data_IF_927094540819
#
_entry.id   IF_927094540819
#
_cell.length_a   1.000
_cell.length_b   1.000
_cell.length_c   1.000
_cell.angle_alpha   90.00
_cell.angle_beta   90.00
_cell.angle_gamma   90.00
#
_symmetry.space_group_name_H-M   'P 1'
#
loop_
_entity.id
_entity.type
_entity.pdbx_description
1 polymer ?
#
# COMPACT_ATOMS: atom_id res chain seq x y z
N UNK A 1 -42.71 -20.89 0.83
CA UNK A 1 -42.21 -19.64 1.13
C UNK A 1 -42.95 -18.57 1.80
N UNK A 2 -42.44 -19.36 3.14
CA UNK A 2 -43.23 -18.26 4.36
C UNK A 2 -42.04 -16.91 4.25
N UNK A 3 -42.40 -16.04 3.89
CA UNK A 3 -41.73 -14.81 4.13
C UNK A 3 -41.36 -14.55 5.63
N UNK A 4 -40.48 -13.57 5.61
CA UNK A 4 -40.42 -13.21 7.38
C UNK A 4 -41.40 -11.99 7.56
N UNK A 5 -41.92 -11.50 8.53
CA UNK A 5 -42.11 -10.35 8.59
C UNK A 5 -41.67 -9.08 9.06
N UNK A 6 -41.82 -8.26 8.77
CA UNK A 6 -40.95 -6.75 9.25
C UNK A 6 -40.59 -6.41 10.20
N UNK A 7 -41.80 -7.17 11.54
CA UNK A 7 -41.47 -7.26 12.62
C UNK A 7 -40.42 -7.74 13.09
N UNK A 8 -40.36 -9.54 12.08
CA UNK A 8 -38.99 -10.48 12.88
C UNK A 8 -38.32 -9.98 12.10
N UNK A 9 -37.68 -9.27 10.93
CA UNK A 9 -36.82 -8.74 10.09
C UNK A 9 -36.04 -7.86 11.41
N UNK A 10 -36.99 -6.68 11.62
CA UNK A 10 -35.93 -5.94 12.36
C UNK A 10 -36.30 -5.88 13.89
N UNK A 11 -36.35 -7.80 14.52
CA UNK A 11 -36.03 -7.96 15.85
C UNK A 11 -34.70 -8.93 15.65
N UNK A 12 -34.42 -9.40 14.35
CA UNK A 12 -32.95 -10.08 13.50
C UNK A 12 -32.45 -8.54 13.94
N UNK A 13 -32.75 -7.47 13.19
CA UNK A 13 -31.16 -6.44 12.79
C UNK A 13 -31.00 -6.02 14.39
N UNK A 14 -31.73 -6.06 15.34
CA UNK A 14 -31.68 -5.29 16.51
C UNK A 14 -30.43 -6.49 17.39
N UNK A 15 -31.04 -7.70 17.26
CA UNK A 15 -30.17 -8.59 17.51
C UNK A 15 -28.74 -8.60 17.01
N UNK A 16 -28.60 -8.47 15.77
CA UNK A 16 -26.99 -8.89 14.92
C UNK A 16 -26.24 -7.13 15.38
N UNK A 17 -27.44 -5.94 15.83
CA UNK A 17 -26.48 -4.86 16.10
C UNK A 17 -25.87 -5.21 17.09
N UNK A 18 -26.95 -5.42 18.40
CA UNK A 18 -26.52 -6.05 20.05
C UNK A 18 -25.14 -6.38 19.64
N UNK A 19 -24.68 -7.46 18.60
CA UNK A 19 -23.17 -8.31 18.95
C UNK A 19 -22.41 -6.97 18.41
N UNK A 20 -22.56 -5.87 18.68
CA UNK A 20 -21.70 -5.00 18.12
C UNK A 20 -20.62 -4.68 16.82
N UNK A 21 -21.43 -4.94 15.64
CA UNK A 21 -20.65 -4.84 14.17
C UNK A 21 -20.51 -3.68 14.26
N UNK A 22 -19.63 -3.18 13.66
CA UNK A 22 -19.00 -1.42 13.00
C UNK A 22 -18.71 -1.39 11.58
N UNK A 23 -19.10 -1.97 10.74
CA UNK A 23 -19.36 -2.07 9.40
C UNK A 23 -20.90 -2.04 8.96
N UNK A 24 -21.37 -1.12 8.33
CA UNK A 24 -22.52 -1.26 7.96
C UNK A 24 -22.78 -1.97 6.54
N UNK A 25 -21.85 -2.21 5.93
CA UNK A 25 -21.88 -3.31 5.16
C UNK A 25 -21.74 -4.71 5.21
N UNK A 26 -21.24 -5.32 5.86
CA UNK A 26 -21.75 -6.20 6.67
C UNK A 26 -22.34 -6.67 6.90
N UNK A 27 -23.09 -5.58 8.28
CA UNK A 27 -24.28 -5.88 8.72
C UNK A 27 -25.51 -5.98 8.05
N UNK A 28 -25.56 -5.47 6.56
CA UNK A 28 -26.94 -5.69 5.56
C UNK A 28 -26.33 -7.15 5.26
N UNK A 29 -24.95 -7.67 4.85
CA UNK A 29 -24.78 -8.58 4.24
C UNK A 29 -25.42 -9.72 5.11
N UNK A 30 -24.76 -9.82 6.56
CA UNK A 30 -25.18 -10.61 7.46
C UNK A 30 -26.45 -11.19 7.72
N UNK A 31 -27.36 -9.63 7.85
CA UNK A 31 -29.58 -9.65 8.10
C UNK A 31 -29.62 -10.53 7.20
N UNK A 32 -29.16 -10.35 5.52
CA UNK A 32 -30.00 -10.46 4.56
C UNK A 32 -29.49 -12.37 4.34
N UNK A 33 -27.93 -12.53 4.97
CA UNK A 33 -28.39 -13.97 4.79
C UNK A 33 -28.86 -14.86 6.24
N UNK A 34 -28.97 -14.03 7.70
CA UNK A 34 -29.46 -14.50 8.37
C UNK A 34 -30.90 -14.68 7.99
N UNK A 35 -32.06 -13.23 7.35
CA UNK A 35 -33.05 -13.73 6.74
C UNK A 35 -33.41 -15.01 5.83
N UNK A 36 -32.53 -15.14 4.41
CA UNK A 36 -32.91 -16.35 3.77
C UNK A 36 -32.44 -17.73 4.65
N UNK A 37 -31.76 -18.08 5.87
CA UNK A 37 -31.33 -19.18 6.59
C UNK A 37 -32.67 -19.24 7.18
N UNK A 38 -33.37 -18.36 8.04
CA UNK A 38 -34.16 -18.56 8.78
C UNK A 38 -35.27 -18.76 7.85
N UNK A 39 -35.55 -18.34 6.70
CA UNK A 39 -36.81 -19.05 5.81
C UNK A 39 -36.83 -19.99 5.28
N UNK A 40 -35.61 -20.47 5.11
CA UNK A 40 -35.22 -21.75 4.81
C UNK A 40 -35.68 -23.03 5.35
N UNK A 41 -35.03 -22.62 6.85
CA UNK A 41 -35.96 -23.69 8.02
C UNK A 41 -37.20 -23.74 8.54
N UNK A 42 -37.80 -22.27 8.19
CA UNK A 42 -39.16 -22.33 8.31
C UNK A 42 -40.04 -22.88 7.21
N UNK A 43 -39.28 -23.35 5.72
CA UNK A 43 -40.30 -23.74 4.58
C UNK A 43 -40.32 -25.68 5.38
N UNK A 44 -39.08 -25.96 6.49
CA UNK A 44 -39.12 -27.28 7.08
C UNK A 44 -40.43 -27.87 8.20
N UNK A 45 -41.06 -26.62 8.14
CA UNK A 45 -42.24 -26.55 9.06
C UNK A 45 -41.86 -26.24 10.74
N UNK A 46 -40.86 -25.37 11.09
CA UNK A 46 -40.47 -25.03 12.30
C UNK A 46 -40.86 -23.86 12.43
N UNK A 47 -41.36 -23.12 14.03
CA UNK A 47 -41.65 -22.10 14.27
C UNK A 47 -40.27 -20.84 13.91
N UNK A 48 -40.70 -19.41 14.29
CA UNK A 48 -39.50 -18.58 13.74
C UNK A 48 -38.82 -18.56 15.00
N UNK A 49 -39.11 -18.76 16.18
CA UNK A 49 -38.01 -18.92 17.44
C UNK A 49 -37.24 -19.64 17.38
N UNK A 50 -37.45 -21.15 17.02
CA UNK A 50 -36.74 -22.17 17.04
C UNK A 50 -35.85 -22.43 16.16
N UNK A 51 -36.19 -21.70 14.82
CA UNK A 51 -35.61 -21.95 13.66
C UNK A 51 -34.49 -20.21 13.65
N UNK A 52 -34.62 -19.10 14.47
CA UNK A 52 -33.95 -18.18 14.74
C UNK A 52 -32.71 -18.42 15.54
N UNK A 53 -33.05 -19.09 17.01
CA UNK A 53 -31.99 -19.89 17.58
C UNK A 53 -31.34 -20.75 17.18
N UNK A 54 -31.29 -21.74 16.31
CA UNK A 54 -30.90 -22.69 15.98
C UNK A 54 -29.97 -22.16 14.79
N UNK A 55 -30.21 -20.91 13.76
CA UNK A 55 -29.86 -20.59 12.85
C UNK A 55 -28.53 -19.39 13.32
N UNK A 56 -29.57 -18.38 14.30
CA UNK A 56 -28.06 -17.52 15.23
C UNK A 56 -26.83 -18.24 15.91
N UNK A 57 -27.01 -19.37 16.65
CA UNK A 57 -26.31 -20.22 17.04
C UNK A 57 -25.20 -20.80 16.41
N UNK A 58 -25.32 -21.17 15.22
CA UNK A 58 -24.44 -21.92 14.23
C UNK A 58 -24.26 -20.98 13.44
N UNK A 59 -24.95 -19.65 13.03
CA UNK A 59 -23.96 -18.45 12.30
C UNK A 59 -23.37 -18.03 13.35
N UNK A 60 -23.07 -17.83 14.59
CA UNK A 60 -22.63 -16.81 15.36
C UNK A 60 -21.90 -18.00 16.44
N UNK A 61 -21.30 -18.97 16.61
CA UNK A 61 -20.61 -19.95 17.62
C UNK A 61 -19.86 -19.02 18.20
N UNK A 62 -19.17 -19.70 19.74
CA UNK A 62 -18.68 -18.89 20.98
C UNK A 62 -17.36 -17.93 20.27
N UNK A 63 -17.79 -16.28 20.31
CA UNK A 63 -17.42 -15.80 20.21
C UNK A 63 -18.01 -14.47 19.09
N UNK A 64 -19.03 -14.44 18.70
CA UNK A 64 -20.26 -13.92 18.11
C UNK A 64 -19.38 -13.36 16.73
N UNK A 65 -20.22 -12.57 16.65
CA UNK A 65 -20.36 -11.22 15.06
C UNK A 65 -19.16 -10.90 14.93
N UNK A 66 -18.44 -10.43 15.75
CA UNK A 66 -17.28 -9.39 15.79
C UNK A 66 -16.03 -10.15 15.51
N UNK A 67 -16.14 -11.49 15.67
CA UNK A 67 -14.86 -11.98 15.05
C UNK A 67 -14.90 -12.74 13.57
N UNK A 68 -16.20 -12.64 12.93
CA UNK A 68 -16.47 -12.46 11.38
C UNK A 68 -16.18 -10.68 11.08
N UNK A 69 -16.36 -10.09 11.70
CA UNK A 69 -16.07 -8.72 11.22
C UNK A 69 -14.49 -8.54 11.47
N UNK A 70 -13.80 -9.09 12.32
CA UNK A 70 -12.07 -9.28 12.16
C UNK A 70 -11.75 -10.10 11.07
N UNK A 71 -12.47 -11.25 10.71
CA UNK A 71 -11.56 -11.81 9.46
C UNK A 71 -11.96 -11.22 8.22
N UNK A 72 -13.16 -10.49 7.95
CA UNK A 72 -13.65 -9.78 7.00
C UNK A 72 -12.96 -8.93 6.91
N UNK A 73 -12.45 -7.80 7.67
CA UNK A 73 -11.69 -6.82 7.27
C UNK A 73 -10.09 -7.07 7.62
N UNK A 74 -9.68 -8.21 7.89
CA UNK A 74 -8.26 -8.54 8.13
C UNK A 74 -8.28 -9.18 6.47
N UNK A 75 -9.31 -9.95 5.88
CA UNK A 75 -9.10 -10.15 4.34
C UNK A 75 -9.15 -9.23 3.27
N UNK A 76 -10.23 -8.09 3.74
CA UNK A 76 -9.96 -6.57 2.71
C UNK A 76 -8.78 -6.09 3.23
N UNK A 77 -8.19 -6.05 4.11
CA UNK A 77 -6.59 -5.57 4.42
C UNK A 77 -5.95 -5.94 3.92
N UNK A 78 -6.07 -7.64 3.62
CA UNK A 78 -4.78 -7.87 2.72
C UNK A 78 -4.92 -7.80 1.69
N UNK A 79 -5.88 -7.84 0.93
CA UNK A 79 -6.12 -7.69 -0.53
C UNK A 79 -5.78 -6.30 -0.77
N UNK A 80 -6.15 -5.27 0.10
CA UNK A 80 -5.80 -3.82 -0.28
C UNK A 80 -4.29 -3.92 -0.17
N UNK A 81 -3.49 -4.57 1.30
CA UNK A 81 -1.71 -4.76 0.74
C UNK A 81 -1.38 -5.50 -0.80
N UNK A 82 -2.08 -6.88 -0.72
CA UNK A 82 -1.83 -6.92 -1.90
C UNK A 82 -1.28 -6.72 -3.17
N UNK A 83 -2.73 -5.61 -3.46
CA UNK A 83 -2.87 -5.05 -4.58
C UNK A 83 -1.89 -3.50 -4.97
N UNK A 84 -1.59 -2.98 -3.21
CA UNK A 84 -0.68 -1.94 -3.55
C UNK A 84 0.58 -2.52 -3.75
N UNK A 85 1.04 -3.90 -3.16
CA UNK A 85 2.34 -4.08 -3.56
C UNK A 85 2.97 -4.65 -4.65
N UNK A 86 2.02 -5.04 -5.66
CA UNK A 86 1.52 -6.17 -7.10
C UNK A 86 1.70 -4.29 -8.08
N UNK A 87 1.24 -3.32 -7.38
CA UNK A 87 1.66 -1.83 -8.43
C UNK A 87 2.64 -1.32 -8.21
N UNK A 88 3.02 -1.43 -7.26
CA UNK A 88 4.85 -0.75 -6.86
C UNK A 88 5.96 -2.12 -7.41
N UNK A 89 5.42 -3.06 -7.75
CA UNK A 89 6.41 -3.48 -8.01
C UNK A 89 6.52 -4.26 -9.85
N UNK A 90 5.54 -3.55 -10.35
CA UNK A 90 5.22 -3.45 -11.95
C UNK A 90 5.55 -2.51 -12.01
N UNK A 91 5.56 -1.36 -11.41
CA UNK A 91 6.04 -0.19 -12.05
C UNK A 91 7.32 0.25 -11.60
N UNK A 92 7.99 -0.65 -10.21
CA UNK A 92 9.51 -0.82 -10.64
C UNK A 92 10.24 -1.58 -12.02
N UNK A 93 8.96 -2.77 -12.18
CA UNK A 93 10.02 -3.43 -13.68
C UNK A 93 9.75 -2.72 -15.14
N UNK A 94 8.95 -1.93 -15.15
CA UNK A 94 8.53 -1.04 -16.23
C UNK A 94 10.10 -0.21 -16.26
N UNK A 95 9.90 0.43 -14.79
CA UNK A 95 11.22 1.46 -14.83
C UNK A 95 12.76 1.07 -14.76
N UNK A 96 12.94 -0.36 -14.44
CA UNK A 96 14.44 -0.88 -15.21
C UNK A 96 13.98 -1.36 -16.74
N UNK A 97 13.01 -1.77 -17.00
CA UNK A 97 12.99 -2.27 -18.55
C UNK A 97 13.47 -0.64 -19.31
N UNK A 98 12.87 -0.09 -19.10
CA UNK A 98 13.20 1.13 -19.73
C UNK A 98 14.54 1.89 -19.38
N UNK A 99 15.03 1.51 -18.21
CA UNK A 99 16.37 2.15 -18.03
C UNK A 99 17.41 1.95 -18.64
N UNK A 100 17.17 -0.03 -18.49
CA UNK A 100 18.13 -0.42 -19.84
C UNK A 100 17.65 -0.15 -21.39
N UNK A 101 16.71 -0.46 -21.71
CA UNK A 101 16.52 -0.17 -22.96
C UNK A 101 17.72 1.27 -23.52
N UNK A 102 17.09 2.45 -22.69
CA UNK A 102 17.18 3.80 -22.66
C UNK A 102 18.92 3.78 -22.65
N UNK A 103 19.93 2.54 -21.29
CA UNK A 103 21.15 2.44 -21.41
C UNK A 103 21.94 2.00 -22.91
N UNK A 104 21.25 0.80 -23.79
CA UNK A 104 21.56 0.17 -24.68
C UNK A 104 21.60 0.97 -25.71
N UNK A 105 20.38 1.97 -25.92
CA UNK A 105 20.71 2.99 -27.29
C UNK A 105 22.00 3.57 -26.78
N UNK A 106 21.88 4.11 -25.80
CA UNK A 106 22.95 5.75 -25.28
C UNK A 106 24.36 4.78 -25.78
N UNK A 107 24.46 3.48 -25.58
CA UNK A 107 26.27 2.63 -25.75
C UNK A 107 26.01 2.70 -27.30
N UNK A 108 24.89 2.95 -28.23
CA UNK A 108 24.85 2.48 -29.84
C UNK A 108 25.00 1.11 -29.99
N UNK A 109 24.48 0.56 -28.93
CA UNK A 109 24.53 -1.39 -29.35
C UNK A 109 23.06 -1.88 -29.50
N UNK A 110 21.81 -0.80 -29.56
CA UNK A 110 20.33 -0.96 -30.55
C UNK A 110 20.34 0.19 -31.54
N UNK A 111 21.46 0.35 -32.47
CA UNK A 111 21.03 1.58 -33.24
C UNK A 111 20.15 1.08 -34.36
N UNK A 112 19.45 0.20 -34.58
CA UNK A 112 18.94 -0.11 -35.39
C UNK A 112 17.41 0.32 -35.20
N UNK A 113 17.00 0.21 -34.09
CA UNK A 113 15.68 0.44 -33.39
C UNK A 113 15.34 2.13 -33.08
N UNK A 114 15.81 2.83 -33.74
CA UNK A 114 15.54 4.24 -33.75
C UNK A 114 14.06 4.56 -33.62
N UNK A 115 13.61 4.37 -32.46
CA UNK A 115 11.60 4.81 -32.68
C UNK A 115 11.32 6.31 -32.28
N UNK A 116 10.91 6.71 -32.79
CA UNK A 116 11.06 8.31 -32.73
C UNK A 116 10.43 9.51 -31.62
N UNK A 117 9.69 7.79 -30.31
CA UNK A 117 9.15 8.61 -29.44
C UNK A 117 10.05 7.97 -27.84
N UNK A 118 11.48 7.48 -28.39
CA UNK A 118 11.86 6.91 -27.12
C UNK A 118 12.53 8.08 -26.24
N UNK A 119 12.78 8.91 -26.59
CA UNK A 119 13.23 9.93 -26.14
C UNK A 119 12.85 11.10 -25.20
N UNK A 120 11.25 10.97 -25.43
CA UNK A 120 9.75 11.53 -24.78
C UNK A 120 9.70 10.87 -24.08
N UNK A 121 9.79 9.27 -24.07
CA UNK A 121 8.83 8.79 -23.07
C UNK A 121 10.25 8.05 -22.10
N UNK A 122 11.25 8.56 -22.22
CA UNK A 122 12.42 8.58 -21.39
C UNK A 122 12.31 9.73 -20.09
N UNK A 123 11.84 10.77 -20.61
CA UNK A 123 11.67 12.29 -19.97
C UNK A 123 10.36 11.82 -19.46
N UNK A 124 9.16 11.22 -19.55
CA UNK A 124 7.84 10.81 -18.91
C UNK A 124 8.62 9.96 -17.97
N UNK A 125 9.28 8.67 -18.08
CA UNK A 125 9.51 7.52 -17.18
C UNK A 125 10.63 8.72 -16.04
N UNK A 126 11.36 9.47 -16.41
CA UNK A 126 12.58 9.83 -15.12
C UNK A 126 11.58 10.98 -14.74
N UNK A 127 10.61 11.65 -15.13
CA UNK A 127 9.72 12.64 -14.30
C UNK A 127 9.07 12.01 -12.87
N UNK A 128 8.40 10.74 -13.64
CA UNK A 128 7.46 10.09 -13.32
C UNK A 128 8.48 9.56 -11.72
N UNK A 129 9.37 8.87 -12.29
CA UNK A 129 10.31 8.08 -11.20
C UNK A 129 10.82 9.77 -9.92
N UNK A 130 11.24 10.59 -10.27
CA UNK A 130 11.42 11.82 -9.66
C UNK A 130 10.39 12.23 -8.41
N UNK A 131 9.03 12.28 -9.02
CA UNK A 131 7.98 12.94 -8.67
C UNK A 131 6.86 11.97 -7.88
N UNK A 132 7.09 10.98 -8.02
CA UNK A 132 6.18 9.82 -7.37
C UNK A 132 6.76 9.03 -6.70
N UNK A 133 7.84 8.05 -7.16
CA UNK A 133 8.50 6.63 -6.46
C UNK A 133 9.53 7.19 -5.67
N UNK A 134 10.47 8.32 -5.95
CA UNK A 134 11.43 8.39 -5.02
C UNK A 134 10.92 9.50 -3.91
N UNK A 135 9.98 10.71 -4.00
CA UNK A 135 9.37 11.01 -2.46
C UNK A 135 8.61 10.29 -1.85
N UNK A 136 7.74 8.78 -2.91
CA UNK A 136 7.13 8.45 -1.71
C UNK A 136 7.79 6.76 -0.72
N UNK A 137 8.98 6.83 -1.53
CA UNK A 137 10.47 5.55 -0.70
C UNK A 137 10.63 6.18 -0.05
N UNK A 138 11.55 7.78 0.14
CA UNK A 138 11.76 8.13 0.84
C UNK A 138 10.60 9.16 2.29
N UNK A 139 9.41 9.22 2.04
CA UNK A 139 8.84 9.67 3.29
C UNK A 139 8.26 7.92 3.88
N UNK A 140 8.39 7.19 3.21
CA UNK A 140 7.68 5.81 3.87
C UNK A 140 8.98 5.31 4.88
N UNK A 141 10.22 5.48 4.21
CA UNK A 141 11.49 5.54 5.31
C UNK A 141 11.45 6.33 6.23
N UNK A 142 11.03 7.36 5.86
CA UNK A 142 11.45 8.49 7.27
C UNK A 142 10.20 8.15 8.17
N UNK A 143 8.71 7.84 7.51
CA UNK A 143 7.62 7.38 8.72
C UNK A 143 7.98 6.26 9.41
N UNK A 144 8.51 5.27 8.98
CA UNK A 144 9.00 4.18 9.63
C UNK A 144 10.94 4.42 10.72
N UNK A 145 11.55 5.54 10.37
CA UNK A 145 12.06 5.95 10.95
C UNK A 145 11.90 6.57 12.13
N UNK A 146 10.82 7.30 12.27
CA UNK A 146 10.24 8.16 13.30
C UNK A 146 9.46 7.27 14.27
N UNK A 147 9.09 6.49 14.00
CA UNK A 147 7.91 5.07 14.92
C UNK A 147 9.26 4.30 15.72
N UNK A 148 10.50 4.10 14.86
CA UNK A 148 11.98 2.96 15.55
C UNK A 148 12.11 4.45 16.27
N UNK A 149 12.63 5.58 16.25
CA UNK A 149 13.27 6.41 16.89
C UNK A 149 13.05 6.89 18.03
N UNK A 150 12.52 6.25 18.93
CA UNK A 150 11.43 6.03 20.06
C UNK A 150 12.06 7.07 21.35
N UNK A 151 13.68 6.75 21.39
CA UNK A 151 14.55 7.57 22.25
C UNK A 151 15.62 8.08 22.54
N UNK A 152 16.41 7.71 20.91
CA UNK A 152 17.81 7.47 20.79
C UNK A 152 18.42 8.64 20.09
N UNK A 153 17.56 9.47 19.09
CA UNK A 153 18.40 10.56 18.26
C UNK A 153 16.65 11.91 18.11
N UNK A 154 17.41 12.76 17.99
CA UNK A 154 16.33 13.97 18.00
C UNK A 154 15.83 14.21 16.43
N UNK A 155 14.36 14.28 16.63
CA UNK A 155 13.65 14.19 15.54
C UNK A 155 14.07 15.49 14.52
N UNK A 156 14.80 16.41 14.57
CA UNK A 156 15.19 17.29 14.27
C UNK A 156 16.83 16.84 13.29
N UNK A 157 17.29 15.62 13.95
CA UNK A 157 18.34 15.38 13.24
C UNK A 157 17.66 14.41 12.24
N UNK A 158 16.92 13.28 12.66
CA UNK A 158 16.00 12.73 11.36
C UNK A 158 15.23 13.20 10.56
N UNK A 159 14.94 14.49 10.40
CA UNK A 159 14.09 15.06 9.14
C UNK A 159 15.19 15.24 8.56
N UNK A 160 16.42 16.08 8.83
CA UNK A 160 17.49 16.73 8.16
C UNK A 160 18.18 15.74 7.25
N UNK A 161 18.75 14.81 8.06
CA UNK A 161 19.25 13.29 7.73
C UNK A 161 18.24 12.71 6.63
N UNK A 162 16.88 12.67 6.03
CA UNK A 162 16.05 12.65 5.53
C UNK A 162 15.58 13.09 4.50
N UNK A 163 15.64 14.53 4.14
CA UNK A 163 16.18 15.67 3.51
C UNK A 163 17.17 15.46 2.29
N UNK A 164 18.29 15.44 3.28
CA UNK A 164 19.57 15.35 2.63
C UNK A 164 19.73 13.95 1.75
N UNK A 165 19.08 12.64 2.49
CA UNK A 165 19.47 11.44 1.54
C UNK A 165 18.31 12.10 0.28
N UNK A 166 16.89 12.54 0.45
CA UNK A 166 16.34 12.56 -0.52
C UNK A 166 16.95 13.48 -2.08
N UNK A 167 17.56 14.56 -1.40
CA UNK A 167 18.14 15.18 -2.63
C UNK A 167 19.19 14.94 -3.11
N UNK A 168 20.43 13.63 -2.09
CA UNK A 168 21.60 13.41 -2.84
C UNK A 168 20.54 12.13 -4.00
N UNK A 169 19.19 11.21 -3.80
CA UNK A 169 19.04 10.26 -4.64
C UNK A 169 18.46 10.98 -5.56
N UNK A 170 17.88 12.02 -5.68
CA UNK A 170 17.50 12.61 -6.57
C UNK A 170 18.36 13.40 -7.69
N UNK A 171 20.04 14.05 -7.26
CA UNK A 171 20.60 14.61 -8.05
C UNK A 171 21.74 13.31 -8.71
N UNK A 172 21.50 12.37 -7.92
CA UNK A 172 22.36 11.63 -8.67
C UNK A 172 21.37 10.67 -9.62
N UNK A 173 20.36 10.85 -10.09
CA UNK A 173 19.11 9.81 -10.45
C UNK A 173 19.45 10.76 -12.20
N UNK A 174 18.83 12.14 -11.44
CA UNK A 174 19.48 13.04 -13.30
C UNK A 174 20.61 13.22 -13.03
N UNK A 175 21.64 13.26 -12.74
CA UNK A 175 22.92 13.00 -13.25
C UNK A 175 22.96 12.42 -14.49
N UNK A 176 23.10 10.84 -14.08
CA UNK A 176 22.88 10.22 -14.86
C UNK A 176 22.18 9.84 -16.06
N UNK A 177 20.82 10.55 -15.94
CA UNK A 177 19.63 10.55 -17.18
C UNK A 177 20.38 11.82 -17.78
N UNK A 178 20.84 12.82 -17.45
CA UNK A 178 21.58 13.88 -17.84
C UNK A 178 22.86 13.71 -19.30
N UNK A 179 23.38 12.46 -18.18
CA UNK A 179 24.81 12.11 -19.12
C UNK A 179 24.46 11.16 -20.14
N UNK A 180 23.24 10.61 -20.01
CA UNK A 180 22.89 9.23 -21.08
C UNK A 180 22.30 9.97 -21.90
N UNK A 181 21.16 11.06 -21.65
CA UNK A 181 21.07 12.10 -23.09
C UNK A 181 21.61 12.92 -23.47
N UNK A 182 23.00 12.94 -23.06
CA UNK A 182 23.61 13.90 -23.53
C UNK A 182 23.48 15.81 -23.57
N UNK A 183 22.69 15.46 -22.40
CA UNK A 183 22.36 17.01 -22.03
C UNK A 183 23.00 17.87 -21.25
N UNK A 184 23.78 19.02 -21.13
CA UNK A 184 24.70 19.77 -20.40
C UNK A 184 24.23 19.74 -19.08
N UNK A 185 24.86 19.78 -18.17
CA UNK A 185 24.68 19.48 -16.49
C UNK A 185 25.03 18.36 -15.56
N UNK A 186 25.15 17.12 -16.33
CA UNK A 186 25.39 15.82 -15.67
C UNK A 186 26.48 15.66 -14.48
N UNK A 187 27.01 16.61 -15.68
CA UNK A 187 28.61 16.60 -14.46
C UNK A 187 28.45 17.46 -13.06
N UNK A 188 28.03 18.41 -13.07
CA UNK A 188 27.27 19.26 -11.80
C UNK A 188 26.71 18.55 -11.24
N UNK A 189 25.80 17.65 -12.01
CA UNK A 189 24.58 16.83 -10.63
C UNK A 189 25.68 16.00 -9.84
N UNK A 190 26.49 15.57 -10.82
CA UNK A 190 27.27 14.05 -10.21
C UNK A 190 28.08 15.11 -9.22
N UNK A 191 28.64 16.45 -9.04
CA UNK A 191 29.29 16.86 -8.19
C UNK A 191 28.74 17.19 -6.87
N UNK A 192 27.45 17.62 -7.07
CA UNK A 192 26.24 18.05 -6.40
C UNK A 192 26.23 16.51 -5.20
N UNK A 193 26.01 15.35 -5.88
CA UNK A 193 25.81 14.29 -5.18
C UNK A 193 26.54 14.19 -4.24
N UNK A 194 28.06 13.92 -4.63
CA UNK A 194 29.13 13.10 -4.11
C UNK A 194 29.36 14.26 -2.92
N UNK A 195 28.87 15.49 -3.05
CA UNK A 195 28.64 16.71 -1.80
C UNK A 195 27.93 15.97 -0.85
N UNK A 196 26.42 15.63 -1.28
CA UNK A 196 25.23 15.48 -0.89
C UNK A 196 25.55 14.24 0.29
N UNK A 197 26.49 12.77 -0.67
CA UNK A 197 26.42 11.69 -0.07
C UNK A 197 27.37 11.60 0.52
N UNK A 198 28.67 12.98 0.56
CA UNK A 198 29.48 12.75 2.02
C UNK A 198 28.88 13.23 3.51
N UNK A 199 27.74 13.93 2.86
CA UNK A 199 26.95 14.53 4.50
C UNK A 199 25.93 13.29 4.89
N UNK A 200 25.60 12.64 4.10
CA UNK A 200 23.96 11.66 4.33
C UNK A 200 24.90 10.39 5.02
N UNK A 201 26.36 9.80 4.29
CA UNK A 201 26.39 8.80 4.65
C UNK A 201 27.08 8.38 5.82
N UNK A 202 27.59 9.40 6.33
CA UNK A 202 28.26 9.33 7.94
C UNK A 202 26.86 9.47 8.96
N UNK A 203 26.19 10.36 8.32
CA UNK A 203 24.45 10.65 9.26
C UNK A 203 23.67 9.26 9.40
N UNK A 204 24.06 8.32 7.99
CA UNK A 204 23.22 7.31 8.10
C UNK A 204 23.90 5.80 8.91
N UNK A 205 25.32 5.80 8.66
CA UNK A 205 25.94 4.66 9.74
C UNK A 205 25.50 5.11 11.42
N UNK A 206 25.67 6.35 11.75
CA UNK A 206 26.00 6.52 12.89
C UNK A 206 24.28 6.22 13.59
N UNK A 207 23.02 6.62 12.59
CA UNK A 207 21.85 6.76 13.04
C UNK A 207 21.97 4.92 12.77
N UNK A 208 22.04 3.91 12.04
CA UNK A 208 22.03 2.45 12.14
C UNK A 208 23.03 2.04 13.12
N UNK A 209 24.04 2.59 13.41
CA UNK A 209 24.50 1.62 14.86
C UNK A 209 24.26 2.39 16.42
N UNK A 210 23.27 3.69 16.37
CA UNK A 210 22.71 3.89 17.84
C UNK A 210 21.50 3.27 17.67
N UNK A 211 21.04 2.30 16.54
CA UNK A 211 19.88 1.87 16.65
C UNK A 211 19.95 -0.06 16.69
N UNK A 212 21.13 0.12 16.57
CA UNK A 212 21.45 -1.28 16.76
C UNK A 212 22.08 -1.95 18.50
N UNK A 213 22.69 -0.78 19.05
CA UNK A 213 23.06 -0.45 20.78
C UNK A 213 21.91 -0.30 21.36
#
# INVERSE_FOLDING_TARGET
MNMLTEAQIQYIRERVRQEGINRTDLEHDILDHLCCLIEAEMEGGGNFEDAFEKVFEDFAPTGGLKRIQVEVNYISLKKTIIMKKFAVIAESLVMILFFVTTLLQGIRLLNQYAWPFIAELAFVNQYAMCLFILPRYWLHHYRMAVRESGESMSLAITRFAFIIGFLCTESFVNAVFFKMMHMPGGDQLFIITAILGMIYVPFYCVRKYRVAV
#
